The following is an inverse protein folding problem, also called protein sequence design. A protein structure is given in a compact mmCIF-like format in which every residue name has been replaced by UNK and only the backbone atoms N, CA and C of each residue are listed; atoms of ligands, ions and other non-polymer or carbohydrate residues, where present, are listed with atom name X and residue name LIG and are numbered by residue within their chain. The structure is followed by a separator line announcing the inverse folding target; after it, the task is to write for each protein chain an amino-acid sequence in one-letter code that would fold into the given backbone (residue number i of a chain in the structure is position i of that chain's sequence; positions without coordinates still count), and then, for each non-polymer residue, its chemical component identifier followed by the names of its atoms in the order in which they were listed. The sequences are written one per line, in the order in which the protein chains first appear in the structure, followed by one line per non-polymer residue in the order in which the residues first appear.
data_IF_516023854106
#
_entry.id   IF_516023854106
#
_cell.length_a   1.000
_cell.length_b   1.000
_cell.length_c   1.000
_cell.angle_alpha   90.00
_cell.angle_beta   90.00
_cell.angle_gamma   90.00
#
_symmetry.space_group_name_H-M   'P 1'
#
loop_
_entity.id
_entity.type
_entity.pdbx_description
1 polymer ?
#
# COMPACT_ATOMS: atom_id res chain seq x y z
N UNK A 1 24.78 21.92 -34.26
CA UNK A 1 23.59 22.82 -34.30
C UNK A 1 22.34 21.71 -33.57
N UNK A 2 21.92 21.36 -32.34
CA UNK A 2 21.09 20.72 -32.04
C UNK A 2 19.88 21.01 -32.28
N UNK A 3 18.89 20.56 -32.96
CA UNK A 3 17.39 20.98 -33.53
C UNK A 3 16.98 21.55 -32.34
N UNK A 4 16.63 22.95 -31.91
CA UNK A 4 15.71 23.70 -31.30
C UNK A 4 14.29 22.56 -30.43
N UNK A 5 14.29 22.65 -29.70
CA UNK A 5 13.27 21.83 -28.65
C UNK A 5 12.28 22.95 -29.23
N UNK A 6 11.13 22.57 -29.94
CA UNK A 6 9.80 23.00 -29.87
C UNK A 6 9.18 23.24 -28.94
N UNK A 7 9.19 24.67 -28.51
CA UNK A 7 8.21 25.14 -27.10
C UNK A 7 6.89 23.90 -26.67
N UNK A 8 6.97 23.72 -26.20
CA UNK A 8 6.02 22.92 -25.45
C UNK A 8 4.59 23.22 -25.38
N UNK A 9 3.95 23.01 -25.98
CA UNK A 9 2.35 23.50 -25.95
C UNK A 9 2.21 23.73 -24.25
N UNK A 10 1.91 24.92 -23.59
CA UNK A 10 1.83 25.11 -22.22
C UNK A 10 0.15 24.22 -22.22
N UNK A 11 0.45 23.19 -21.20
CA UNK A 11 -0.40 22.25 -20.78
C UNK A 11 -0.86 22.64 -19.68
N UNK A 12 -2.24 22.88 -19.47
CA UNK A 12 -2.82 23.44 -18.24
C UNK A 12 -3.98 22.55 -17.68
N UNK A 13 -3.94 22.31 -16.53
CA UNK A 13 -4.80 21.36 -15.91
C UNK A 13 -6.24 22.26 -15.06
N UNK A 14 -7.37 21.22 -14.54
CA UNK A 14 -8.04 21.71 -14.29
C UNK A 14 -7.90 23.02 -13.12
N UNK A 15 -8.57 23.93 -12.50
CA UNK A 15 -8.33 24.56 -11.51
C UNK A 15 -8.88 23.71 -9.83
N UNK A 16 -9.26 22.59 -10.02
CA UNK A 16 -9.60 22.09 -8.94
C UNK A 16 -8.47 20.56 -8.92
N UNK A 17 -7.33 21.08 -9.30
CA UNK A 17 -6.36 19.62 -9.98
C UNK A 17 -5.67 19.74 -8.69
N UNK A 18 -5.01 18.78 -7.35
CA UNK A 18 -4.46 18.92 -6.07
C UNK A 18 -3.01 18.24 -6.92
N UNK A 19 -2.20 19.16 -6.39
CA UNK A 19 -0.63 18.78 -6.28
C UNK A 19 -0.15 18.76 -5.22
N UNK A 20 0.73 17.41 -4.98
CA UNK A 20 1.02 17.04 -3.54
C UNK A 20 1.95 16.33 -3.80
N UNK A 21 2.92 16.18 -2.43
CA UNK A 21 3.87 14.80 -2.42
C UNK A 21 3.51 13.96 -1.93
N UNK A 22 4.03 12.30 -1.67
CA UNK A 22 3.76 11.60 -1.35
C UNK A 22 4.94 11.07 0.35
N UNK A 23 4.59 10.27 1.24
CA UNK A 23 5.43 9.93 2.31
C UNK A 23 5.03 8.53 2.62
N UNK A 24 5.76 7.96 3.57
CA UNK A 24 5.33 7.10 4.24
C UNK A 24 5.78 6.86 5.89
N UNK A 25 5.48 6.23 7.00
CA UNK A 25 5.89 6.46 8.35
C UNK A 25 7.10 6.04 8.37
N UNK A 26 7.45 4.64 8.19
CA UNK A 26 8.73 3.76 7.94
C UNK A 26 9.30 4.89 7.72
N UNK A 27 9.30 5.36 6.44
CA UNK A 27 10.56 5.81 5.66
C UNK A 27 10.88 7.40 5.88
N UNK A 28 10.08 8.07 6.91
CA UNK A 28 10.89 9.42 7.53
C UNK A 28 10.30 9.48 9.29
N UNK A 29 9.29 9.07 9.97
CA UNK A 29 9.05 9.26 11.26
C UNK A 29 10.42 9.02 11.88
N UNK A 30 11.28 7.79 11.95
CA UNK A 30 12.28 7.57 13.50
C UNK A 30 11.11 7.31 14.43
N UNK A 31 11.47 7.85 15.50
CA UNK A 31 10.82 7.35 17.01
C UNK A 31 10.76 6.01 17.20
N UNK A 32 11.32 5.55 16.75
CA UNK A 32 10.96 4.01 16.62
C UNK A 32 10.26 3.35 18.10
N UNK A 33 10.93 3.83 19.27
CA UNK A 33 10.63 3.53 20.55
C UNK A 33 10.14 3.85 21.63
N UNK A 34 9.38 5.51 20.88
CA UNK A 34 8.54 6.48 21.73
C UNK A 34 7.13 6.33 21.45
N UNK A 35 6.35 6.58 22.61
CA UNK A 35 5.15 7.12 22.56
C UNK A 35 4.54 5.56 22.65
N UNK A 36 5.39 3.93 23.29
CA UNK A 36 4.65 3.32 23.26
C UNK A 36 4.50 2.58 21.84
N UNK A 37 5.07 2.71 21.20
CA UNK A 37 5.07 2.27 19.45
C UNK A 37 6.17 1.18 19.59
N UNK A 38 5.54 -0.41 19.33
CA UNK A 38 6.57 -1.65 18.97
C UNK A 38 6.72 -1.43 17.70
N UNK A 39 7.34 -2.52 17.69
CA UNK A 39 8.38 -2.82 16.13
C UNK A 39 7.34 -3.52 15.07
N UNK A 40 7.21 -3.17 14.01
CA UNK A 40 6.64 -3.12 12.96
C UNK A 40 7.57 -4.37 12.41
N UNK A 41 6.90 -4.95 11.12
CA UNK A 41 8.07 -5.68 10.22
C UNK A 41 9.72 -5.25 9.91
N UNK A 42 9.07 -4.34 9.34
CA UNK A 42 10.60 -3.63 8.74
C UNK A 42 11.34 -3.12 10.00
N UNK A 43 11.16 -3.07 11.13
CA UNK A 43 11.58 -2.69 12.27
C UNK A 43 12.71 -3.98 12.34
N UNK A 44 12.59 -5.30 12.60
CA UNK A 44 12.67 -6.67 12.59
C UNK A 44 13.60 -6.78 10.97
N UNK A 45 12.82 -6.55 9.96
CA UNK A 45 13.77 -6.88 8.53
C UNK A 45 14.99 -6.16 8.77
N UNK A 46 14.93 -4.32 8.95
CA UNK A 46 16.08 -3.73 8.60
C UNK A 46 17.46 -4.10 9.40
N UNK A 47 17.15 -4.41 11.07
CA UNK A 47 17.94 -4.90 11.94
C UNK A 47 18.32 -5.95 11.53
N UNK A 48 17.78 -7.44 10.40
CA UNK A 48 18.52 -8.71 10.07
C UNK A 48 19.89 -8.39 9.12
N UNK A 49 20.94 -8.74 9.65
CA UNK A 49 22.07 -8.75 8.78
C UNK A 49 22.04 -8.61 7.19
N UNK A 50 22.40 -8.29 6.20
CA UNK A 50 22.00 -8.53 4.62
C UNK A 50 20.81 -8.62 4.08
N UNK A 51 20.30 -7.94 4.68
CA UNK A 51 17.90 -7.54 4.49
C UNK A 51 17.91 -6.04 4.22
N UNK A 52 19.05 -4.91 4.32
CA UNK A 52 19.11 -3.38 3.71
C UNK A 52 20.33 -3.36 3.03
N UNK A 53 20.49 -2.58 2.23
CA UNK A 53 21.47 -2.43 1.81
C UNK A 53 22.28 -1.29 2.79
N UNK A 54 23.84 -1.99 3.45
CA UNK A 54 24.75 -1.25 3.92
C UNK A 54 24.32 -1.32 5.46
N UNK A 55 23.01 -2.00 5.67
CA UNK A 55 22.34 -2.22 7.44
C UNK A 55 21.68 -0.84 7.73
N UNK A 56 21.27 -0.17 7.18
CA UNK A 56 20.10 0.96 6.99
C UNK A 56 19.29 0.59 8.09
N UNK A 57 18.49 1.16 8.87
CA UNK A 57 17.19 1.00 9.17
C UNK A 57 16.59 2.40 9.47
N UNK A 58 15.31 2.22 9.73
CA UNK A 58 14.31 3.62 9.89
C UNK A 58 14.50 3.94 11.43
N UNK A 59 15.42 3.95 12.58
CA UNK A 59 15.01 4.22 13.61
C UNK A 59 14.86 5.81 14.07
N UNK A 60 15.74 6.61 13.21
CA UNK A 60 16.05 7.94 13.26
C UNK A 60 14.84 8.72 11.89
N UNK A 61 15.51 7.57 10.58
CA UNK A 61 14.70 8.06 9.03
C UNK A 61 15.20 9.77 8.69
N UNK A 62 14.29 10.32 8.69
CA UNK A 62 14.92 11.92 8.48
C UNK A 62 13.87 12.66 9.77
N UNK A 63 13.82 12.03 10.72
CA UNK A 63 12.89 12.30 12.32
C UNK A 63 11.88 13.24 12.03
N UNK A 64 10.69 13.07 11.15
CA UNK A 64 9.88 13.75 11.04
C UNK A 64 8.92 13.45 12.21
N UNK A 65 8.79 12.52 12.69
CA UNK A 65 8.06 12.84 14.25
C UNK A 65 8.11 14.12 15.02
N UNK A 66 9.45 13.92 14.94
CA UNK A 66 9.87 15.56 15.86
C UNK A 66 9.85 16.44 14.99
N UNK A 67 9.83 16.72 13.79
CA UNK A 67 10.15 18.06 13.01
C UNK A 67 8.93 18.63 11.99
N UNK A 68 7.73 17.63 11.60
CA UNK A 68 6.94 17.53 11.53
C UNK A 68 6.43 18.71 10.85
N UNK A 69 6.29 20.14 11.54
CA UNK A 69 5.93 21.49 11.43
C UNK A 69 7.32 22.17 10.74
N UNK A 70 7.73 22.10 10.64
CA UNK A 70 9.55 22.58 10.15
C UNK A 70 9.02 21.67 8.17
N UNK A 71 8.58 20.31 8.14
CA UNK A 71 8.13 19.63 6.61
C UNK A 71 6.80 20.58 6.12
N UNK A 72 5.87 20.59 7.19
CA UNK A 72 4.75 21.15 6.73
C UNK A 72 4.91 22.58 6.35
N UNK A 73 5.90 23.22 6.80
CA UNK A 73 5.97 24.59 6.42
C UNK A 73 6.53 24.75 5.04
N UNK A 74 7.98 23.90 4.72
CA UNK A 74 8.08 23.46 3.93
C UNK A 74 7.54 23.07 2.82
N UNK A 75 6.34 22.18 2.44
CA UNK A 75 5.07 21.98 2.08
C UNK A 75 4.41 23.64 1.58
N UNK A 76 4.00 23.80 2.38
CA UNK A 76 3.50 25.48 1.77
C UNK A 76 4.22 25.81 1.38
N UNK A 77 5.66 26.00 1.46
CA UNK A 77 6.64 27.01 0.82
C UNK A 77 6.33 26.37 -0.67
N UNK A 78 6.52 25.06 -0.75
CA UNK A 78 6.54 24.74 -2.18
C UNK A 78 5.14 24.85 -3.15
N UNK A 79 4.39 25.57 -2.35
CA UNK A 79 2.69 25.67 -3.39
C UNK A 79 2.16 24.27 -2.93
N UNK A 80 2.29 22.83 -1.77
CA UNK A 80 1.70 22.10 -2.05
C UNK A 80 -0.13 22.26 -1.96
N UNK A 81 -1.04 21.59 -2.61
CA UNK A 81 -2.53 21.57 -2.34
C UNK A 81 -2.59 20.30 -1.49
N UNK A 82 -2.04 19.54 -1.56
CA UNK A 82 -2.02 18.09 -0.85
C UNK A 82 -1.13 17.68 -0.23
N UNK A 83 -1.20 16.57 0.49
CA UNK A 83 -0.33 16.25 1.05
C UNK A 83 -0.37 14.26 1.44
N UNK A 84 -0.10 13.21 0.76
CA UNK A 84 -0.15 12.10 1.37
C UNK A 84 0.60 11.47 1.69
N UNK A 85 0.50 11.07 3.14
CA UNK A 85 1.07 10.73 4.20
C UNK A 85 0.54 8.65 4.70
N UNK A 86 1.21 8.36 5.25
CA UNK A 86 0.60 7.18 5.52
C UNK A 86 0.87 7.13 7.62
N UNK A 87 -0.17 6.42 7.83
CA UNK A 87 -0.23 5.89 9.47
C UNK A 87 0.61 4.77 9.96
N UNK A 88 1.16 4.80 10.87
CA UNK A 88 1.97 3.90 11.44
C UNK A 88 1.15 3.04 12.63
N UNK A 89 0.92 1.97 11.87
CA UNK A 89 -0.20 0.62 12.73
C UNK A 89 0.60 0.58 13.80
N UNK A 90 1.87 0.12 13.69
CA UNK A 90 2.62 -0.60 15.25
C UNK A 90 2.73 1.23 15.94
N UNK A 91 2.10 2.17 15.76
CA UNK A 91 2.52 3.17 16.87
C UNK A 91 1.09 3.22 17.16
N UNK A 92 0.10 3.37 16.80
CA UNK A 92 -1.61 3.59 16.62
C UNK A 92 -2.07 2.56 17.39
N UNK A 93 -1.82 0.92 17.34
CA UNK A 93 -2.41 -0.10 17.69
C UNK A 93 -0.85 -1.05 17.65
N UNK A 94 -0.30 -1.26 18.59
CA UNK A 94 0.82 -1.78 18.75
C UNK A 94 1.10 -2.89 18.62
N UNK A 95 0.02 -3.95 18.91
CA UNK A 95 -0.01 -5.24 18.84
C UNK A 95 -0.88 -6.00 17.56
N UNK A 96 -1.29 -4.44 16.90
CA UNK A 96 -2.19 -5.41 15.96
C UNK A 96 -3.49 -5.09 16.52
N UNK A 97 -3.67 -5.30 18.00
CA UNK A 97 -4.82 -5.74 18.78
C UNK A 97 -5.41 -4.93 19.27
N UNK A 98 -6.44 -4.88 20.22
CA UNK A 98 -7.43 -3.51 21.21
C UNK A 98 -7.11 -1.99 20.67
N UNK A 99 -7.45 -1.41 21.82
CA UNK A 99 -7.41 -0.01 21.72
C UNK A 99 -6.34 0.37 21.01
N UNK A 100 -6.43 1.57 20.61
CA UNK A 100 -6.02 2.67 20.40
C UNK A 100 -4.39 3.23 21.27
N UNK A 101 -3.70 3.86 20.77
CA UNK A 101 -2.42 3.91 21.83
C UNK A 101 -2.75 5.15 21.96
N UNK A 102 -3.68 6.37 22.62
CA UNK A 102 -3.84 8.07 22.39
C UNK A 102 -2.81 8.65 22.05
N UNK A 103 -1.12 8.46 22.46
CA UNK A 103 -0.10 9.32 22.31
C UNK A 103 0.19 8.85 20.90
N UNK A 104 -0.05 7.71 20.15
CA UNK A 104 0.58 6.92 18.43
C UNK A 104 -0.58 8.46 17.65
N UNK A 105 -2.30 8.41 18.49
CA UNK A 105 -2.77 9.23 17.28
C UNK A 105 -3.10 10.36 17.70
N UNK A 106 -2.46 10.86 18.64
CA UNK A 106 -1.68 12.34 18.86
C UNK A 106 -0.87 12.76 17.51
N UNK A 107 -0.30 12.34 17.49
CA UNK A 107 1.02 12.61 16.82
C UNK A 107 0.20 12.72 15.02
N UNK A 108 -0.78 12.19 14.70
CA UNK A 108 -1.30 12.29 13.10
C UNK A 108 -2.20 13.40 13.68
N UNK A 109 -2.85 13.57 14.43
CA UNK A 109 -4.21 14.86 14.49
C UNK A 109 -3.24 16.00 14.72
N UNK A 110 -2.14 16.11 15.16
CA UNK A 110 -1.89 17.39 15.09
C UNK A 110 -0.98 17.65 13.75
N UNK A 111 -0.83 16.76 12.99
CA UNK A 111 0.02 16.89 11.72
C UNK A 111 -0.81 17.00 10.67
N UNK A 112 -2.16 16.47 10.96
CA UNK A 112 -3.55 17.06 10.31
C UNK A 112 -3.69 18.41 10.66
N UNK A 113 -3.93 18.85 11.75
CA UNK A 113 -4.20 20.39 12.43
C UNK A 113 -3.02 21.09 11.08
N UNK A 114 -1.95 20.86 11.64
CA UNK A 114 -0.63 21.76 10.86
C UNK A 114 -1.03 21.54 9.28
N UNK A 115 -1.38 20.70 9.13
CA UNK A 115 -1.24 20.64 7.04
C UNK A 115 -3.14 21.91 6.99
N UNK A 116 -3.76 21.49 7.45
CA UNK A 116 -5.13 22.23 7.45
C UNK A 116 -5.33 23.91 7.64
N UNK A 117 -3.94 24.13 8.54
CA UNK A 117 -3.52 25.33 9.04
C UNK A 117 -3.12 25.61 7.87
N UNK A 118 -2.36 25.86 7.16
CA UNK A 118 -1.29 25.83 5.82
C UNK A 118 -2.14 25.36 4.76
N UNK A 119 -3.54 24.75 4.85
CA UNK A 119 -4.51 25.18 3.73
C UNK A 119 -4.23 23.60 2.83
N UNK A 120 -3.09 23.06 3.14
CA UNK A 120 -2.86 21.55 2.65
C UNK A 120 -3.40 20.42 3.09
N UNK A 121 -4.34 19.99 1.91
CA UNK A 121 -5.57 18.62 1.96
C UNK A 121 -4.35 17.62 2.44
N UNK A 122 -5.05 17.09 3.42
CA UNK A 122 -4.42 15.67 4.12
C UNK A 122 -4.76 14.30 3.08
N UNK A 123 -4.17 13.75 2.76
CA UNK A 123 -4.68 12.69 2.05
C UNK A 123 -3.81 11.10 3.07
N UNK A 124 -4.62 10.40 3.70
CA UNK A 124 -4.37 9.82 4.33
C UNK A 124 -4.41 7.87 4.03
N UNK A 125 -3.15 7.24 4.31
CA UNK A 125 -2.72 6.07 3.93
C UNK A 125 -3.03 5.14 5.09
N UNK A 126 -3.85 4.61 5.34
CA UNK A 126 -4.23 3.66 6.59
C UNK A 126 -2.79 2.28 6.60
N UNK A 127 -2.58 1.50 5.60
CA UNK A 127 -1.75 0.95 5.53
C UNK A 127 -0.25 1.04 4.17
N UNK A 128 0.71 1.24 4.72
CA UNK A 128 2.07 1.29 4.01
C UNK A 128 3.01 0.37 4.38
N UNK A 129 3.03 -0.80 4.52
CA UNK A 129 3.86 -1.56 4.68
C UNK A 129 4.41 -2.03 6.09
N UNK A 130 3.98 -1.16 7.15
CA UNK A 130 4.44 -0.99 8.47
C UNK A 130 4.06 -1.81 9.69
N UNK A 131 3.45 -3.18 9.12
CA UNK A 131 2.67 -4.42 9.18
C UNK A 131 3.18 -4.53 11.24
N UNK A 132 2.45 -4.44 12.49
CA UNK A 132 2.92 -5.10 13.42
C UNK A 132 3.35 -6.13 14.05
N UNK A 133 4.45 -6.36 14.26
CA UNK A 133 5.54 -7.56 14.23
C UNK A 133 4.53 -8.79 14.62
N UNK A 134 3.79 -8.21 16.23
CA UNK A 134 3.20 -9.61 16.75
C UNK A 134 2.47 -9.95 15.76
N UNK A 135 1.58 -9.20 14.63
CA UNK A 135 0.98 -9.87 13.57
C UNK A 135 1.28 -10.98 12.61
N UNK A 136 2.51 -10.41 12.18
CA UNK A 136 3.54 -11.42 11.53
C UNK A 136 4.30 -12.84 12.56
N UNK A 137 4.28 -12.38 13.30
CA UNK A 137 4.36 -13.31 14.44
C UNK A 137 3.27 -14.58 15.11
N UNK A 138 2.21 -14.13 14.43
CA UNK A 138 0.98 -14.77 14.15
C UNK A 138 0.78 -15.51 12.78
N UNK A 139 1.59 -15.33 11.75
CA UNK A 139 1.79 -15.48 10.70
C UNK A 139 1.69 -14.67 9.85
N UNK A 140 0.98 -13.78 10.06
CA UNK A 140 0.83 -12.55 8.92
C UNK A 140 0.03 -12.21 7.76
N UNK A 141 0.27 -11.48 6.75
CA UNK A 141 -1.06 -11.41 5.83
C UNK A 141 -1.67 -12.70 5.19
N UNK A 142 -0.54 -13.97 5.43
CA UNK A 142 -1.06 -15.11 4.53
C UNK A 142 -2.00 -15.76 6.03
N UNK A 143 -2.07 -15.15 7.05
CA UNK A 143 -3.27 -15.29 7.93
C UNK A 143 -4.33 -14.78 7.85
N UNK A 144 -6.19 -15.13 7.63
CA UNK A 144 -7.19 -13.77 7.70
C UNK A 144 -7.85 -13.19 9.15
N UNK A 145 -6.99 -13.54 9.91
CA UNK A 145 -7.07 -12.68 10.99
C UNK A 145 -6.61 -11.16 10.95
N UNK A 146 -5.67 -11.23 10.32
CA UNK A 146 -4.97 -10.17 9.94
C UNK A 146 -5.30 -9.01 8.74
N UNK A 147 -5.87 -9.65 8.15
CA UNK A 147 -7.90 -8.51 7.25
C UNK A 147 -8.33 -8.24 8.16
N UNK A 148 -8.96 -8.78 9.25
CA UNK A 148 -9.95 -8.73 10.40
C UNK A 148 -9.53 -7.36 11.30
N UNK A 149 -8.31 -7.47 11.52
CA UNK A 149 -7.17 -6.62 12.61
C UNK A 149 -6.94 -5.50 12.06
N UNK A 150 -6.79 -5.28 10.58
CA UNK A 150 -6.72 -4.23 9.64
C UNK A 150 -8.14 -3.57 9.62
N UNK A 151 -9.00 -4.64 9.47
CA UNK A 151 -10.37 -3.53 9.92
C UNK A 151 -10.54 -2.63 11.29
N UNK A 152 -10.35 -3.20 12.52
CA UNK A 152 -10.29 -2.83 13.50
C UNK A 152 -9.40 -1.83 13.89
N UNK A 153 -8.40 -1.66 13.36
CA UNK A 153 -7.69 -0.31 13.01
C UNK A 153 -8.29 0.26 12.07
N UNK A 154 -8.67 0.02 11.07
CA UNK A 154 -9.01 1.02 9.95
C UNK A 154 -10.27 2.25 10.95
N UNK A 155 -10.93 1.19 11.51
CA UNK A 155 -12.25 1.78 12.14
C UNK A 155 -11.93 2.75 13.38
N UNK A 156 -10.61 2.65 14.16
CA UNK A 156 -9.93 3.28 15.35
C UNK A 156 -9.62 4.65 14.52
N UNK A 157 -9.19 4.56 13.80
CA UNK A 157 -8.00 6.02 12.61
C UNK A 157 -9.36 6.53 11.91
N UNK A 158 -10.13 6.24 11.54
CA UNK A 158 -11.24 6.43 10.76
C UNK A 158 -12.02 7.24 12.05
N UNK A 159 -12.18 7.01 13.14
CA UNK A 159 -12.67 7.62 14.33
C UNK A 159 -12.23 8.77 15.04
N UNK A 160 -10.80 8.73 14.59
CA UNK A 160 -9.63 9.87 15.22
C UNK A 160 -10.07 10.83 14.35
N UNK A 161 -9.66 10.66 13.05
CA UNK A 161 -9.45 11.79 12.32
C UNK A 161 -9.84 12.37 10.94
N UNK A 162 -11.68 11.07 11.16
CA UNK A 162 -12.60 11.28 9.71
C UNK A 162 -13.28 12.53 9.99
N UNK A 163 -13.34 13.35 11.00
CA UNK A 163 -14.04 14.33 10.77
C UNK A 163 -13.32 15.85 10.15
N UNK A 164 -11.96 15.84 9.79
CA UNK A 164 -10.75 16.25 8.92
C UNK A 164 -10.34 16.12 8.09
N UNK A 165 -10.08 14.90 8.07
CA UNK A 165 -9.61 14.20 6.83
C UNK A 165 -10.22 13.74 6.09
N UNK A 166 -10.54 14.09 4.72
CA UNK A 166 -11.59 14.01 3.60
C UNK A 166 -10.93 12.42 2.58
N UNK A 167 -9.69 12.79 2.58
CA UNK A 167 -9.45 11.75 1.38
C UNK A 167 -8.35 10.30 1.94
N UNK A 168 -9.09 9.45 1.99
CA UNK A 168 -8.39 7.61 2.31
C UNK A 168 -8.11 6.69 1.41
N UNK A 169 -7.10 6.38 1.86
CA UNK A 169 -6.35 5.26 0.75
C UNK A 169 -6.01 4.05 2.13
N UNK A 170 -6.86 3.01 1.76
CA UNK A 170 -6.93 1.83 2.64
C UNK A 170 -5.70 1.09 2.61
N UNK A 171 -4.79 0.42 1.66
CA UNK A 171 -3.49 -0.10 1.27
C UNK A 171 -2.67 1.34 -0.09
N UNK A 172 -1.24 1.04 0.46
CA UNK A 172 -0.25 0.85 -0.71
C UNK A 172 -0.03 0.07 -0.79
N UNK A 173 0.18 -0.19 -2.42
CA UNK A 173 0.56 -1.06 -3.50
C UNK A 173 0.79 -2.72 -2.39
N UNK A 174 -0.44 -3.06 -2.59
CA UNK A 174 -0.72 -4.62 -1.85
C UNK A 174 0.22 -5.89 -2.79
N UNK A 175 0.45 -5.60 -4.15
CA UNK A 175 1.09 -6.00 -4.75
C UNK A 175 2.95 -6.50 -4.05
N UNK A 176 3.08 -5.40 -3.29
CA UNK A 176 4.77 -4.98 -3.06
C UNK A 176 4.61 -5.53 -1.50
N UNK A 177 3.55 -5.73 -0.77
CA UNK A 177 3.25 -6.43 0.09
C UNK A 177 2.98 -8.19 0.03
N UNK A 178 2.43 -8.70 -0.68
CA UNK A 178 2.29 -10.08 -0.70
C UNK A 178 3.55 -10.36 -1.73
N UNK A 179 3.66 -9.92 -2.63
CA UNK A 179 4.74 -10.62 -3.48
C UNK A 179 6.43 -10.27 -3.29
N UNK A 180 6.92 -8.88 -2.80
CA UNK A 180 7.74 -8.79 -2.55
C UNK A 180 8.48 -9.24 -0.71
N UNK A 181 7.49 -8.96 -0.05
CA UNK A 181 7.41 -9.65 1.28
C UNK A 181 7.37 -10.80 1.40
N UNK A 182 6.37 -11.28 0.80
CA UNK A 182 6.53 -13.18 1.47
C UNK A 182 6.69 -14.10 -0.38
N UNK A 183 7.13 -13.44 -1.41
CA UNK A 183 6.83 -14.59 -2.26
C UNK A 183 8.69 -14.34 -3.08
N UNK A 184 9.06 -13.01 -3.13
CA UNK A 184 10.85 -13.21 -3.47
C UNK A 184 11.64 -12.68 -2.06
N UNK A 185 11.01 -12.43 -0.96
CA UNK A 185 11.56 -11.96 0.38
C UNK A 185 12.43 -10.81 0.09
N UNK A 186 12.37 -9.70 -0.92
CA UNK A 186 13.21 -8.67 -1.19
C UNK A 186 12.93 -7.61 0.11
N UNK A 187 11.06 -7.55 0.22
CA UNK A 187 10.32 -6.52 1.12
C UNK A 187 10.28 -7.43 2.49
N UNK A 188 10.06 -7.01 3.75
CA UNK A 188 9.75 -7.08 4.98
C UNK A 188 8.22 -7.82 4.37
N UNK A 189 8.61 -9.25 5.66
CA UNK A 189 8.98 -9.92 6.41
C UNK A 189 10.45 -10.76 5.80
N UNK A 190 10.13 -10.32 4.44
CA UNK A 190 11.40 -11.94 3.82
C UNK A 190 11.33 -12.82 3.53
N UNK A 191 10.14 -13.52 3.55
CA UNK A 191 9.97 -14.62 3.42
C UNK A 191 9.95 -15.40 1.83
N UNK A 192 10.25 -16.48 1.41
CA UNK A 192 10.22 -16.85 -0.28
C UNK A 192 9.13 -17.88 -0.53
N UNK A 193 8.09 -17.68 0.27
CA UNK A 193 6.61 -18.73 0.19
C UNK A 193 6.05 -18.33 -1.30
N UNK A 194 5.80 -19.04 -2.05
CA UNK A 194 5.01 -18.71 -3.34
C UNK A 194 3.19 -19.10 -2.62
N UNK A 195 2.50 -19.55 -1.91
CA UNK A 195 1.54 -20.44 -1.49
C UNK A 195 0.98 -18.79 -0.53
N UNK A 196 1.85 -19.06 0.42
CA UNK A 196 1.92 -17.39 1.27
C UNK A 196 1.62 -16.38 0.84
N UNK A 197 2.39 -16.24 -0.71
CA UNK A 197 2.22 -15.01 -0.97
C UNK A 197 0.83 -14.31 -2.07
N UNK A 198 0.69 -15.33 -2.49
CA UNK A 198 -1.01 -16.22 -2.73
C UNK A 198 -1.96 -15.24 -1.86
N UNK A 199 -2.06 -16.02 -0.78
CA UNK A 199 -2.89 -15.55 0.38
C UNK A 199 -2.68 -14.49 0.84
N UNK A 200 -1.66 -13.55 1.27
CA UNK A 200 -1.10 -12.78 1.39
C UNK A 200 -1.91 -11.74 0.49
N UNK A 201 -1.96 -11.83 -0.64
CA UNK A 201 -2.76 -10.69 -1.69
C UNK A 201 -3.88 -11.38 -1.39
N UNK A 202 -4.94 -12.05 -1.79
CA UNK A 202 -6.36 -12.32 -0.93
C UNK A 202 -6.66 -11.89 0.32
N UNK A 203 -5.94 -11.91 1.40
CA UNK A 203 -6.10 -11.18 2.34
C UNK A 203 -5.87 -9.29 2.53
N UNK A 204 -4.77 -8.97 1.78
CA UNK A 204 -4.70 -7.69 1.42
C UNK A 204 -5.98 -7.20 0.74
N UNK A 205 -6.78 -7.76 -0.35
CA UNK A 205 -8.07 -7.44 -1.07
C UNK A 205 -9.26 -7.56 0.38
N UNK A 206 -9.66 -8.55 0.58
CA UNK A 206 -10.66 -8.84 1.90
C UNK A 206 -10.06 -7.19 2.99
N UNK A 207 -8.70 -7.23 3.33
CA UNK A 207 -8.29 -6.14 3.86
C UNK A 207 -9.04 -4.64 3.58
N UNK A 208 -8.70 -4.63 2.75
CA UNK A 208 -9.03 -3.73 1.64
C UNK A 208 -10.84 -3.25 1.39
N UNK A 209 -11.54 -4.78 1.40
CA UNK A 209 -12.55 -3.98 1.64
C UNK A 209 -13.77 -3.92 2.29
N UNK A 210 -13.08 -5.44 4.14
CA UNK A 210 -13.24 -4.69 5.22
C UNK A 210 -13.23 -3.32 6.06
N UNK A 211 -11.82 -2.93 5.81
CA UNK A 211 -11.59 -1.52 6.17
C UNK A 211 -11.80 -0.68 5.71
N UNK A 212 -12.30 -0.22 3.76
CA UNK A 212 -13.62 0.63 3.69
C UNK A 212 -15.06 0.50 4.41
N UNK A 213 -15.61 -0.60 4.76
CA UNK A 213 -16.64 -1.18 5.16
C UNK A 213 -16.74 0.04 6.78
N UNK A 214 -15.75 -0.35 7.43
CA UNK A 214 -14.98 0.35 8.76
C UNK A 214 -14.62 1.70 8.76
N UNK A 215 -14.27 2.21 7.41
CA UNK A 215 -13.75 3.57 7.37
C UNK A 215 -15.47 4.35 7.11
N UNK A 216 -16.34 3.47 6.55
CA UNK A 216 -17.36 4.41 6.02
C UNK A 216 -18.62 4.37 6.96
N UNK A 217 -18.36 3.48 8.32
CA UNK A 217 -19.36 3.16 9.34
C UNK A 217 -18.93 4.11 10.46
N UNK A 218 -18.20 5.20 10.21
CA UNK A 218 -17.97 5.97 11.36
C UNK A 218 -17.03 7.18 11.10
N UNK A 219 -17.30 7.65 9.53
CA UNK A 219 -16.75 8.96 8.76
C UNK A 219 -17.74 9.41 8.08
N UNK A 220 -17.87 10.84 8.24
CA UNK A 220 -18.53 11.97 7.40
C UNK A 220 -18.70 11.24 5.84
N UNK A 221 -20.24 10.99 5.26
CA UNK A 221 -20.69 10.55 4.10
C UNK A 221 -19.80 11.17 2.81
N UNK A 222 -18.98 12.71 3.14
CA UNK A 222 -18.18 13.17 2.28
C UNK A 222 -17.03 13.17 1.97
N UNK A 223 -16.51 12.10 2.92
CA UNK A 223 -15.00 11.71 2.63
C UNK A 223 -15.03 10.43 1.60
N UNK A 224 -13.80 10.11 0.89
CA UNK A 224 -13.66 9.43 -0.06
C UNK A 224 -12.63 8.47 0.38
N UNK A 225 -12.93 7.21 0.10
CA UNK A 225 -12.34 6.01 0.11
C UNK A 225 -11.34 5.73 -0.94
N UNK A 226 -10.57 4.89 -1.14
CA UNK A 226 -9.47 4.80 -2.06
C UNK A 226 -8.64 3.35 -1.97
N UNK A 227 -7.89 3.16 -3.04
CA UNK A 227 -6.97 1.69 -2.90
C UNK A 227 -5.64 2.45 -3.88
N UNK A 228 -4.57 2.86 -3.49
CA UNK A 228 -3.44 3.05 -4.13
C UNK A 228 -2.55 1.69 -5.06
N UNK A 229 -2.68 1.51 -6.20
CA UNK A 229 -2.09 0.05 -6.86
C UNK A 229 -0.82 0.85 -7.57
N UNK A 230 0.27 0.19 -7.33
CA UNK A 230 1.73 -0.09 -8.47
C UNK A 230 0.95 -0.79 -9.95
N UNK A 231 0.05 -0.85 -10.57
CA UNK A 231 -0.38 -1.14 -11.83
C UNK A 231 0.53 -1.09 -12.81
N UNK A 232 1.55 -2.46 -12.80
CA UNK A 232 2.35 -2.45 -13.88
C UNK A 232 1.91 -2.26 -15.52
N UNK A 233 2.40 -1.76 -16.38
CA UNK A 233 2.67 -2.06 -17.71
C UNK A 233 3.37 -2.85 -18.30
N UNK A 234 2.74 -4.35 -18.83
CA UNK A 234 3.29 -4.78 -19.06
C UNK A 234 3.34 -5.11 -20.72
N UNK A 235 4.72 -5.10 -21.42
CA UNK A 235 4.56 -5.56 -22.99
C UNK A 235 5.49 -6.71 -23.13
N UNK A 236 4.95 -7.02 -24.22
CA UNK A 236 6.05 -8.22 -24.64
C UNK A 236 7.17 -7.91 -25.56
N UNK A 237 8.20 -8.94 -25.47
CA UNK A 237 9.76 -8.27 -26.07
C UNK A 237 9.33 -8.05 -27.76
N UNK A 238 8.48 -9.26 -28.16
CA UNK A 238 8.45 -9.45 -29.39
C UNK A 238 6.99 -8.96 -29.65
N UNK A 239 6.26 -8.23 -29.86
CA UNK A 239 4.62 -7.72 -30.29
C UNK A 239 3.79 -9.16 -31.16
N UNK A 240 4.44 -9.60 -32.11
CA UNK A 240 4.28 -10.56 -33.29
C UNK A 240 4.22 -12.12 -32.36
N UNK A 241 5.17 -11.93 -31.51
CA UNK A 241 5.28 -13.59 -31.19
C UNK A 241 4.39 -13.88 -29.93
N UNK A 242 3.13 -15.09 -30.29
CA UNK A 242 2.44 -15.89 -29.37
C UNK A 242 2.54 -16.06 -28.31
N UNK A 243 3.83 -16.21 -27.69
CA UNK A 243 4.58 -17.18 -26.68
C UNK A 243 4.49 -15.88 -25.62
N UNK A 244 5.40 -14.65 -26.36
CA UNK A 244 5.23 -13.45 -25.53
C UNK A 244 4.20 -12.96 -25.07
N UNK A 245 3.25 -13.00 -26.01
CA UNK A 245 1.92 -12.29 -25.57
C UNK A 245 1.37 -13.16 -24.46
N UNK A 246 1.25 -14.44 -24.50
CA UNK A 246 0.63 -16.06 -23.54
C UNK A 246 1.83 -15.65 -22.43
N UNK A 247 2.84 -15.24 -22.47
CA UNK A 247 3.90 -14.76 -21.18
C UNK A 247 2.94 -12.99 -20.60
N UNK A 248 2.76 -12.13 -21.35
CA UNK A 248 2.24 -10.95 -20.75
C UNK A 248 1.02 -11.21 -20.25
N UNK A 249 0.37 -11.64 -21.27
CA UNK A 249 -0.99 -12.51 -19.79
C UNK A 249 -0.79 -12.96 -18.58
N UNK A 250 -0.31 -13.84 -18.36
CA UNK A 250 -0.21 -14.37 -17.27
C UNK A 250 0.82 -13.39 -16.21
N UNK A 251 1.70 -12.82 -16.77
CA UNK A 251 2.48 -12.19 -16.18
C UNK A 251 1.11 -10.53 -15.38
N UNK A 252 0.58 -10.48 -16.88
CA UNK A 252 -0.23 -9.00 -16.22
C UNK A 252 -1.40 -9.53 -14.76
N UNK A 253 -2.22 -10.62 -15.68
CA UNK A 253 -2.74 -11.10 -14.23
C UNK A 253 -2.15 -11.69 -12.85
N UNK A 254 -0.76 -11.60 -13.00
CA UNK A 254 -0.28 -11.95 -11.78
C UNK A 254 0.14 -10.35 -10.77
N UNK A 255 0.50 -9.73 -11.96
CA UNK A 255 1.10 -8.28 -11.26
C UNK A 255 -0.40 -7.08 -11.02
N UNK A 256 -1.48 -7.11 -11.69
CA UNK A 256 -2.23 -6.60 -11.28
C UNK A 256 -3.91 -7.10 -11.44
N UNK A 257 -4.08 -8.37 -12.23
CA UNK A 257 -5.46 -8.90 -12.08
C UNK A 257 -5.67 -9.37 -10.80
N UNK A 258 -4.46 -10.22 -10.04
CA UNK A 258 -4.81 -10.50 -8.66
C UNK A 258 -5.31 -9.75 -7.30
N UNK A 259 -5.28 -8.03 -8.17
CA UNK A 259 -6.18 -6.61 -7.38
C UNK A 259 -6.69 -6.02 -8.33
N UNK A 260 -7.22 -5.44 -9.45
CA UNK A 260 -8.25 -5.18 -9.96
C UNK A 260 -9.35 -6.26 -9.99
N UNK A 261 -9.10 -7.45 -10.55
CA UNK A 261 -10.11 -8.74 -10.60
C UNK A 261 -11.41 -8.46 -9.27
N UNK A 262 -10.98 -8.76 -8.50
CA UNK A 262 -11.52 -8.77 -6.96
C UNK A 262 -11.92 -7.16 -6.86
N UNK A 263 -11.63 -6.43 -6.80
CA UNK A 263 -11.80 -5.12 -6.30
C UNK A 263 -12.26 -4.19 -7.57
N UNK A 264 -12.36 -4.81 -8.46
CA UNK A 264 -13.48 -3.98 -9.83
C UNK A 264 -14.36 -4.95 -10.16
N UNK A 265 -14.34 -5.76 -10.45
CA UNK A 265 -15.40 -7.01 -10.84
C UNK A 265 -15.60 -7.81 -9.93
N UNK A 266 -15.43 -8.09 -9.11
CA UNK A 266 -15.99 -9.16 -8.08
C UNK A 266 -15.53 -10.74 -8.10
N UNK A 267 -14.21 -10.64 -8.99
CA UNK A 267 -13.90 -11.79 -9.07
C UNK A 267 -12.37 -12.17 -9.89
N UNK A 268 -11.24 -13.44 -9.20
CA UNK A 268 -10.14 -13.04 -9.70
C UNK A 268 -10.01 -13.40 -11.40
N UNK A 269 -9.26 -13.42 -12.35
CA UNK A 269 -9.27 -14.01 -13.41
C UNK A 269 -9.28 -15.06 -13.43
N UNK A 270 -9.61 -16.01 -14.35
CA UNK A 270 -9.25 -17.23 -14.45
C UNK A 270 -8.28 -17.93 -14.90
N UNK A 271 -7.76 -16.98 -15.96
CA UNK A 271 -6.19 -17.39 -16.32
C UNK A 271 -5.28 -17.37 -14.95
N UNK A 272 -5.01 -16.07 -13.87
CA UNK A 272 -4.89 -16.20 -13.01
C UNK A 272 -4.43 -17.85 -12.38
N UNK A 273 -6.47 -18.05 -11.99
CA UNK A 273 -6.07 -19.39 -10.95
C UNK A 273 -5.92 -20.74 -11.39
N UNK A 274 -6.15 -20.83 -13.08
CA UNK A 274 -5.33 -21.84 -13.89
C UNK A 274 -4.02 -21.90 -13.84
N UNK A 275 -3.21 -20.60 -13.51
CA UNK A 275 -1.57 -20.45 -13.85
C UNK A 275 -1.47 -20.45 -12.36
N UNK A 276 -2.35 -20.75 -11.17
CA UNK A 276 -1.40 -20.65 -9.87
C UNK A 276 -1.97 -22.00 -9.47
N UNK A 277 -3.03 -22.93 -10.34
CA UNK A 277 -3.09 -24.22 -9.59
C UNK A 277 -1.88 -25.22 -9.16
N UNK A 278 -0.72 -25.38 -9.51
CA UNK A 278 0.38 -25.97 -9.14
C UNK A 278 0.84 -25.12 -7.79
N UNK A 279 0.37 -24.36 -7.51
CA UNK A 279 0.87 -23.80 -5.79
C UNK A 279 -0.14 -23.50 -5.08
N UNK A 280 -1.59 -23.46 -5.39
CA UNK A 280 -2.78 -23.41 -4.05
C UNK A 280 -4.16 -24.11 -5.18
N UNK A 281 -4.60 -24.50 -4.40
CA UNK A 281 -6.21 -24.39 -4.38
C UNK A 281 -7.26 -23.24 -4.40
N UNK A 282 -6.93 -22.09 -3.75
CA UNK A 282 -7.39 -20.93 -3.77
C UNK A 282 -8.23 -21.13 -2.32
N UNK A 283 -8.18 -22.10 -2.06
CA UNK A 283 -9.40 -22.50 -0.63
C UNK A 283 -9.48 -21.57 0.63
N UNK A 284 -8.45 -20.91 0.17
CA UNK A 284 -8.75 -19.90 1.74
C UNK A 284 -9.56 -18.78 0.42
N UNK A 285 -10.13 -18.39 -0.10
CA UNK A 285 -11.31 -17.67 -0.82
C UNK A 285 -12.32 -18.36 -0.18
N UNK A 286 -12.92 -17.68 1.30
CA UNK A 286 -13.92 -17.84 1.82
C UNK A 286 -15.48 -18.01 1.09
N UNK A 287 -16.51 -18.51 1.12
CA UNK A 287 -17.50 -17.26 0.32
C UNK A 287 -18.24 -16.40 1.20
N UNK A 288 -18.52 -15.30 0.35
CA UNK A 288 -18.91 -13.68 0.59
C UNK A 288 -17.27 -12.82 0.40
N UNK A 289 -16.56 -13.46 0.37
CA UNK A 289 -15.08 -12.13 0.64
C UNK A 289 -15.19 -11.93 -0.80
N UNK A 290 -15.56 -12.08 -2.30
CA UNK A 290 -15.35 -11.21 -3.17
C UNK A 290 -16.21 -10.29 -3.46
N UNK A 291 -17.01 -10.83 -2.31
CA UNK A 291 -18.38 -9.25 -2.63
C UNK A 291 -18.00 -8.41 -1.33
N UNK A 292 -17.19 -8.69 -0.45
CA UNK A 292 -16.73 -7.56 0.84
C UNK A 292 -15.79 -7.09 0.07
N UNK A 293 -15.16 -7.57 -0.72
CA UNK A 293 -13.68 -7.03 -1.61
C UNK A 293 -14.26 -5.62 -2.47
N UNK A 294 -15.36 -6.34 -3.33
CA UNK A 294 -15.89 -5.60 -4.77
C UNK A 294 -16.48 -4.31 -3.69
N UNK A 295 -16.34 -4.02 -2.48
CA UNK A 295 -16.72 -2.42 -2.22
C UNK A 295 -16.92 -1.44 -3.39
N UNK A 296 -17.80 -0.32 -3.49
CA UNK A 296 -17.90 0.65 -4.50
C UNK A 296 -16.69 1.45 -4.02
N UNK A 297 -15.68 2.25 -5.30
CA UNK A 297 -14.52 2.86 -4.63
C UNK A 297 -15.00 4.00 -5.26
N UNK A 298 -14.47 5.19 -4.33
CA UNK A 298 -14.73 6.74 -4.26
C UNK A 298 -13.70 6.80 -5.61
N UNK A 299 -12.19 6.58 -5.73
CA UNK A 299 -11.10 6.68 -6.22
C UNK A 299 -9.95 5.51 -6.39
N UNK A 300 -9.68 5.34 -7.61
CA UNK A 300 -7.96 4.48 -8.02
C UNK A 300 -6.95 5.40 -7.97
N UNK A 301 -5.88 5.04 -6.90
CA UNK A 301 -4.51 5.75 -6.88
C UNK A 301 -3.92 5.09 -7.68
N UNK A 302 -2.59 5.56 -8.97
CA UNK A 302 -1.52 4.71 -9.60
C UNK A 302 -0.38 4.96 -9.31
N UNK A 303 0.40 4.08 -8.87
CA UNK A 303 2.02 4.57 -8.54
C UNK A 303 2.44 3.92 -10.20
N UNK A 304 3.00 4.69 -10.42
CA UNK A 304 3.71 4.42 -11.84
C UNK A 304 5.14 4.90 -11.98
N UNK A 305 6.16 3.85 -12.03
CA UNK A 305 7.78 4.27 -12.52
C UNK A 305 8.04 4.15 -13.87
N UNK A 306 7.79 2.69 -13.71
CA UNK A 306 8.53 1.87 -15.18
C UNK A 306 7.44 0.70 -16.08
N UNK A 307 7.12 0.64 -17.43
CA UNK A 307 6.95 -0.31 -18.07
C UNK A 307 7.93 -1.55 -17.70
N UNK A 308 7.06 -3.06 -17.81
CA UNK A 308 7.43 -4.20 -17.68
C UNK A 308 7.57 -4.78 -19.00
N UNK A 309 8.65 -5.07 -19.74
CA UNK A 309 9.17 -5.92 -20.78
C UNK A 309 9.15 -7.60 -20.30
N UNK A 310 8.70 -8.36 -21.00
CA UNK A 310 8.33 -9.66 -20.88
C UNK A 310 8.57 -10.46 -21.86
N UNK A 311 9.17 -11.53 -22.20
CA UNK A 311 9.42 -12.62 -22.39
C UNK A 311 8.73 -14.04 -22.29
N UNK A 312 8.41 -14.83 -23.33
CA UNK A 312 8.43 -16.28 -22.61
C UNK A 312 10.18 -16.89 -22.10
N UNK A 313 9.86 -17.76 -21.52
CA UNK A 313 10.96 -18.61 -21.31
C UNK A 313 11.28 -19.77 -22.37
N UNK A 314 12.58 -19.93 -22.94
CA UNK A 314 12.55 -21.15 -23.83
C UNK A 314 12.58 -21.99 -22.86
N UNK A 315 11.81 -23.30 -23.45
CA UNK A 315 11.27 -24.53 -22.31
C UNK A 315 12.75 -25.14 -22.13
N UNK A 316 13.88 -25.10 -22.88
CA UNK A 316 15.58 -25.52 -22.36
C UNK A 316 16.33 -24.98 -21.63
N UNK A 317 15.88 -23.67 -21.09
CA UNK A 317 16.43 -22.92 -19.73
C UNK A 317 16.24 -23.41 -18.68
N UNK A 318 16.78 -24.61 -18.51
CA UNK A 318 16.71 -25.36 -17.07
C UNK A 318 17.11 -24.03 -16.05
N UNK A 319 16.52 -23.83 -14.97
CA UNK A 319 17.03 -23.21 -13.55
C UNK A 319 16.10 -24.22 -12.68
#
# INVERSE_FOLDING_TARGET
MPESAQPATPVTFPPAFLWGAATSAYQIEGAVREGGRTPSIWDTFSHTPGKTAGGEHGDIAVDHYHRYREDVALMAELGLSAYRFSISWSRVQPTGRGPAVQVGLDFYRRLVDELLEHGIKPAVTLYHWDLPQELEDAGGWPERDTALRFAEYAQIVGEALGDRVEQWITLNEPWCSAFLGYGSGVHAPGRTDPEASLRAAHHLNLAHGLGTTALRSVMPARNSVALSLNSSVVRPLSPQDPADLAAVRKIDDLANGVFHGPILHGAYPESLLTATEPITDWSYVLDGDLQTINQPLDALGLNYYTPALVSATDADANV
#
